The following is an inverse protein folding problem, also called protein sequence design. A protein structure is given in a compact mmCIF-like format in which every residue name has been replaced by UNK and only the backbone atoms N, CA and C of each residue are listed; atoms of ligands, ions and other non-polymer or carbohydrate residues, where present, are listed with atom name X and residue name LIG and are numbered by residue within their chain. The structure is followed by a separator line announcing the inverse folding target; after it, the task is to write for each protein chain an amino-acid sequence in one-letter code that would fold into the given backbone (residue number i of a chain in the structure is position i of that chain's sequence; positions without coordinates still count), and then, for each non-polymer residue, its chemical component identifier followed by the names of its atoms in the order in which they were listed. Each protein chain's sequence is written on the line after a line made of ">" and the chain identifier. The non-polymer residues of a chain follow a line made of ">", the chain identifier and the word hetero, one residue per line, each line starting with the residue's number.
data_IF_700677936994
#
_entry.id   IF_700677936994
#
_cell.length_a   1.000
_cell.length_b   1.000
_cell.length_c   1.000
_cell.angle_alpha   90.00
_cell.angle_beta   90.00
_cell.angle_gamma   90.00
#
_symmetry.space_group_name_H-M   'P 1'
#
loop_
_entity.id
_entity.type
_entity.pdbx_description
1 polymer ?
#
# COMPACT_ATOMS: atom_id res chain seq x y z
N UNK A 1 -10.91 -9.73 -20.62
CA UNK A 1 -10.81 -9.37 -19.20
C UNK A 1 -10.93 -7.48 -18.96
N UNK A 2 -11.05 -7.86 -17.43
CA UNK A 2 -10.46 -6.03 -17.47
C UNK A 2 -8.99 -5.51 -17.75
N UNK A 3 -8.35 -6.28 -17.31
CA UNK A 3 -6.97 -5.55 -17.35
C UNK A 3 -6.58 -5.47 -19.12
N UNK A 4 -6.96 -6.63 -20.15
CA UNK A 4 -6.90 -6.33 -21.39
C UNK A 4 -7.87 -4.74 -21.94
N UNK A 5 -9.05 -4.83 -21.71
CA UNK A 5 -9.55 -3.89 -21.84
C UNK A 5 -9.33 -2.83 -21.46
N UNK A 6 -8.80 -2.69 -20.31
CA UNK A 6 -7.98 -0.88 -19.86
C UNK A 6 -6.93 -0.96 -20.49
N UNK A 7 -5.92 -1.60 -21.02
CA UNK A 7 -4.67 -1.46 -21.35
C UNK A 7 -5.00 -1.51 -22.69
N UNK A 8 -5.60 -1.67 -23.62
CA UNK A 8 -5.96 -1.37 -25.04
C UNK A 8 -6.64 -0.33 -25.39
N UNK A 9 -7.65 -0.11 -24.26
CA UNK A 9 -8.33 1.09 -24.19
C UNK A 9 -7.33 2.74 -24.20
N UNK A 10 -8.30 3.67 -24.60
CA UNK A 10 -7.84 5.03 -24.16
C UNK A 10 -8.28 5.56 -22.64
N UNK A 11 -8.48 4.83 -22.16
CA UNK A 11 -9.01 4.69 -20.53
C UNK A 11 -7.74 5.04 -19.65
N UNK A 12 -7.34 6.56 -19.20
CA UNK A 12 -6.92 7.17 -18.22
C UNK A 12 -6.44 6.68 -16.85
N UNK A 13 -5.39 6.67 -16.44
CA UNK A 13 -5.71 6.59 -14.96
C UNK A 13 -5.91 7.11 -14.45
N UNK A 14 -6.74 8.38 -14.40
CA UNK A 14 -7.65 8.86 -13.51
C UNK A 14 -9.03 8.02 -13.61
N UNK A 15 -9.81 7.82 -14.58
CA UNK A 15 -10.60 6.71 -14.53
C UNK A 15 -10.91 5.62 -14.23
N UNK A 16 -9.60 4.79 -14.48
CA UNK A 16 -9.21 3.46 -13.67
C UNK A 16 -9.40 3.80 -12.07
N UNK A 17 -9.02 4.81 -11.48
CA UNK A 17 -8.84 4.98 -10.16
C UNK A 17 -10.39 4.92 -9.21
N UNK A 18 -11.55 5.11 -10.28
CA UNK A 18 -12.35 4.85 -10.21
C UNK A 18 -13.34 3.54 -10.00
N UNK A 19 -12.42 2.68 -10.65
CA UNK A 19 -12.96 1.29 -10.67
C UNK A 19 -11.61 0.22 -9.42
N UNK A 20 -10.91 1.57 -9.09
CA UNK A 20 -9.82 0.35 -8.05
C UNK A 20 -10.69 0.92 -6.86
N UNK A 21 -11.14 2.04 -6.85
CA UNK A 21 -12.48 2.17 -5.61
C UNK A 21 -13.38 1.14 -5.03
N UNK A 22 -14.31 0.95 -6.32
CA UNK A 22 -15.34 -0.21 -6.41
C UNK A 22 -14.29 -1.89 -6.08
N UNK A 23 -12.70 -1.94 -6.93
CA UNK A 23 -12.36 -3.28 -6.14
C UNK A 23 -12.02 -3.17 -4.69
N UNK A 24 -11.76 -2.16 -4.10
CA UNK A 24 -11.15 -2.31 -2.39
C UNK A 24 -12.16 -1.97 -1.66
N UNK A 25 -13.35 -1.84 -2.11
CA UNK A 25 -14.79 -1.59 -1.47
C UNK A 25 -15.35 -3.04 -1.39
N UNK A 26 -14.92 -4.09 -2.27
CA UNK A 26 -15.50 -5.38 -2.36
C UNK A 26 -15.30 -6.17 -1.24
N UNK A 27 -16.48 -7.34 -1.34
CA UNK A 27 -16.35 -8.31 -0.54
C UNK A 27 -15.65 -9.54 -0.34
N UNK A 28 -14.68 -9.07 -1.89
CA UNK A 28 -13.98 -10.74 -2.61
C UNK A 28 -12.58 -10.09 -1.88
N UNK A 29 -12.07 -11.51 -1.27
CA UNK A 29 -10.94 -11.24 -1.26
C UNK A 29 -10.03 -11.02 -2.21
N UNK A 30 -9.66 -11.45 -3.21
CA UNK A 30 -9.26 -11.75 -5.08
C UNK A 30 -9.26 -9.90 -5.40
N UNK A 31 -10.62 -9.84 -5.22
CA UNK A 31 -11.10 -8.43 -5.76
C UNK A 31 -10.13 -7.02 -5.21
N UNK A 32 -10.11 -7.25 -3.77
CA UNK A 32 -9.53 -6.36 -2.63
C UNK A 32 -7.95 -6.28 -2.92
N UNK A 33 -7.48 -7.26 -3.45
CA UNK A 33 -5.83 -7.36 -3.28
C UNK A 33 -5.71 -6.96 -5.13
N UNK A 34 -6.07 -6.92 -5.94
CA UNK A 34 -6.38 -6.76 -7.38
C UNK A 34 -6.22 -4.96 -7.23
N UNK A 35 -7.41 -4.82 -6.58
CA UNK A 35 -7.34 -3.23 -6.10
C UNK A 35 -6.07 -2.68 -5.60
N UNK A 36 -5.68 -3.19 -4.51
CA UNK A 36 -4.15 -2.57 -3.79
C UNK A 36 -3.34 -2.85 -4.90
N UNK A 37 -3.11 -3.89 -5.57
CA UNK A 37 -2.41 -4.00 -6.32
C UNK A 37 -1.95 -3.28 -7.42
N UNK A 38 -2.94 -2.56 -7.77
CA UNK A 38 -3.22 -1.66 -8.95
C UNK A 38 -2.54 -0.33 -7.87
N UNK A 39 -3.05 0.10 -7.39
CA UNK A 39 -2.93 1.17 -6.62
C UNK A 39 -0.72 0.99 -6.36
N UNK A 40 -0.32 -0.40 -6.15
CA UNK A 40 0.82 -0.44 -5.86
C UNK A 40 1.47 -0.28 -7.06
N UNK A 41 1.19 -0.59 -8.54
CA UNK A 41 1.58 -0.62 -9.64
C UNK A 41 1.42 0.70 -10.56
N UNK A 42 0.20 0.93 -10.34
CA UNK A 42 0.20 2.83 -10.81
C UNK A 42 0.44 3.51 -10.42
N UNK A 43 -0.07 3.84 -8.85
CA UNK A 43 -0.34 5.13 -8.13
C UNK A 43 0.82 5.38 -7.53
N UNK A 44 2.00 5.03 -7.31
CA UNK A 44 2.95 5.22 -6.27
C UNK A 44 4.04 5.89 -7.06
N UNK A 45 4.32 6.27 -8.44
CA UNK A 45 4.99 7.09 -8.95
C UNK A 45 4.62 8.46 -9.13
N UNK A 46 4.23 8.88 -10.73
CA UNK A 46 3.87 9.88 -11.46
C UNK A 46 2.32 10.15 -10.67
N UNK A 47 1.65 9.38 -10.80
CA UNK A 47 0.25 9.60 -10.71
C UNK A 47 0.01 9.26 -9.10
N UNK A 48 0.94 9.26 -8.23
CA UNK A 48 1.15 8.70 -6.65
C UNK A 48 0.10 10.73 -6.19
N UNK A 49 -0.66 9.73 -4.91
CA UNK A 49 -1.82 10.93 -4.28
C UNK A 49 -1.54 10.52 -3.35
N UNK A 50 -1.65 11.49 -1.85
CA UNK A 50 -1.72 10.89 -0.80
C UNK A 50 -3.15 9.99 -0.29
N UNK A 51 -4.09 10.53 -1.04
CA UNK A 51 -5.51 9.76 -0.20
C UNK A 51 -5.57 8.30 -1.04
N UNK A 52 -4.13 7.93 -1.51
CA UNK A 52 -4.94 6.67 -2.10
C UNK A 52 -3.87 5.51 -1.14
N UNK A 53 -2.67 6.69 -0.22
CA UNK A 53 -2.78 6.21 0.87
C UNK A 53 -3.33 5.82 2.20
N UNK A 54 -4.04 6.99 2.55
CA UNK A 54 -5.71 6.60 3.25
C UNK A 54 -6.34 5.71 2.64
N UNK A 55 -6.50 5.28 1.72
CA UNK A 55 -7.56 4.45 1.05
C UNK A 55 -6.96 2.78 1.68
N UNK A 56 -5.92 2.37 1.77
CA UNK A 56 -5.49 1.39 1.62
C UNK A 56 -5.58 1.14 3.19
N UNK A 57 -4.91 2.79 3.81
CA UNK A 57 -4.61 2.07 5.49
C UNK A 57 -5.82 2.03 6.52
N UNK A 58 -7.40 2.49 5.73
CA UNK A 58 -7.93 1.97 6.14
C UNK A 58 -8.92 0.61 6.19
N UNK A 59 -8.18 -0.18 5.53
CA UNK A 59 -8.54 -1.46 4.94
C UNK A 59 -8.36 -2.19 6.19
N UNK A 60 -9.07 -3.18 6.70
CA UNK A 60 -9.17 -3.64 7.94
C UNK A 60 -9.63 -5.44 7.43
N UNK A 61 -8.46 -6.32 8.25
CA UNK A 61 -9.44 -7.61 7.38
C UNK A 61 -8.78 -8.87 8.31
N UNK A 62 -9.01 -9.88 8.50
CA UNK A 62 -8.20 -10.99 8.87
C UNK A 62 -7.49 -11.81 8.16
N UNK A 63 -7.96 -11.65 6.84
CA UNK A 63 -7.37 -12.48 5.78
C UNK A 63 -5.98 -11.76 5.74
N UNK A 64 -5.39 -13.03 5.44
CA UNK A 64 -3.62 -13.23 5.50
C UNK A 64 -2.90 -12.46 4.07
N UNK A 65 -4.04 -12.62 3.19
CA UNK A 65 -3.31 -12.43 1.64
C UNK A 65 -3.82 -11.00 1.76
N UNK A 66 -4.64 -10.31 2.47
CA UNK A 66 -5.15 -9.05 2.14
C UNK A 66 -4.09 -7.88 2.94
N UNK A 67 -3.83 -8.71 4.40
CA UNK A 67 -3.08 -7.99 4.73
C UNK A 67 -1.57 -8.03 4.84
N UNK A 68 -0.93 -8.48 3.95
CA UNK A 68 -0.09 -9.05 3.00
C UNK A 68 0.29 -7.12 2.16
N UNK A 69 -0.78 -7.45 1.14
CA UNK A 69 -1.00 -7.00 0.22
C UNK A 69 -0.71 -5.81 0.83
N UNK A 70 -1.09 -5.16 1.96
CA UNK A 70 -1.30 -3.87 2.19
C UNK A 70 0.14 -3.54 2.96
N UNK A 71 0.42 -4.54 3.45
CA UNK A 71 2.46 -4.33 4.22
C UNK A 71 3.14 -3.99 2.99
N UNK A 72 2.92 -4.68 1.66
CA UNK A 72 3.53 -4.66 0.55
C UNK A 72 3.56 -3.67 0.25
N UNK A 73 2.23 -2.72 -0.17
CA UNK A 73 1.81 -1.34 -0.75
C UNK A 73 2.85 -0.07 0.53
N UNK A 74 2.69 -0.23 1.25
CA UNK A 74 3.00 0.59 2.42
C UNK A 74 4.41 0.35 2.84
N UNK A 75 5.44 -0.62 2.38
CA UNK A 75 6.58 -0.86 2.16
C UNK A 75 7.18 -0.41 0.87
N UNK A 76 6.74 -0.40 -0.15
CA UNK A 76 7.04 0.04 -1.57
C UNK A 76 6.67 1.65 -0.92
N UNK A 77 5.69 2.09 -1.08
CA UNK A 77 5.60 3.30 -0.57
C UNK A 77 6.90 4.11 0.21
N UNK A 78 7.00 3.51 1.28
CA UNK A 78 8.48 4.08 1.58
C UNK A 78 9.17 3.93 0.80
N UNK A 79 9.34 3.43 0.12
CA UNK A 79 10.64 3.48 -0.57
C UNK A 79 10.44 4.81 -1.84
N UNK A 80 9.19 4.82 -2.17
CA UNK A 80 8.88 5.58 -3.56
C UNK A 80 8.64 7.20 -2.69
N UNK A 81 7.64 7.07 -1.55
CA UNK A 81 7.53 8.32 -1.15
C UNK A 81 6.98 8.45 0.26
N UNK A 82 8.63 8.32 0.67
CA UNK A 82 8.73 8.70 2.15
C UNK A 82 8.24 9.34 2.87
N UNK A 83 8.53 10.15 2.88
CA UNK A 83 7.94 11.74 3.39
C UNK A 83 5.89 11.24 3.68
N UNK A 84 5.53 11.12 2.34
CA UNK A 84 4.33 10.61 3.08
C UNK A 84 3.73 9.64 3.33
N UNK A 85 4.23 8.26 3.51
CA UNK A 85 4.39 7.03 3.77
C UNK A 85 4.35 7.07 5.33
N UNK A 86 5.37 7.72 5.75
CA UNK A 86 5.97 7.67 6.94
C UNK A 86 4.96 7.92 7.96
N UNK A 87 4.35 8.65 8.12
CA UNK A 87 3.46 9.49 9.12
C UNK A 87 2.56 8.03 9.64
N UNK A 88 1.94 7.55 8.41
CA UNK A 88 1.12 6.30 8.64
C UNK A 88 1.74 5.33 9.56
N UNK A 89 3.25 5.36 9.74
CA UNK A 89 3.54 4.53 10.79
C UNK A 89 4.27 4.73 11.85
N UNK A 90 4.35 6.50 11.76
CA UNK A 90 4.47 7.20 13.11
C UNK A 90 3.24 7.20 14.35
N UNK A 91 2.48 7.34 13.49
CA UNK A 91 1.15 7.69 13.74
C UNK A 91 -0.04 5.76 14.58
N UNK A 92 0.75 5.11 13.63
CA UNK A 92 0.28 3.82 14.08
C UNK A 92 -1.38 3.73 13.69
N UNK A 93 -1.44 4.68 12.38
CA UNK A 93 -2.75 4.00 11.50
C UNK A 93 -2.46 2.91 11.06
N UNK A 94 -1.76 1.67 10.93
CA UNK A 94 -2.21 0.48 10.31
C UNK A 94 -2.65 -0.20 11.61
N UNK A 95 -3.01 -1.50 11.37
CA UNK A 95 -2.79 -2.18 12.18
C UNK A 95 -1.79 -3.25 12.76
N UNK A 96 -1.79 -3.93 14.11
CA UNK A 96 -0.71 -3.70 14.87
C UNK A 96 -0.02 -5.14 13.18
N UNK A 97 -0.40 -6.02 13.12
CA UNK A 97 0.11 -7.07 12.48
C UNK A 97 0.70 -6.31 11.12
N UNK A 98 -0.03 -5.57 10.32
CA UNK A 98 0.07 -4.53 9.19
C UNK A 98 1.72 -4.43 8.98
N UNK A 99 1.27 -3.03 10.27
CA UNK A 99 2.21 -2.42 10.82
C UNK A 99 3.76 -2.96 10.98
N UNK A 100 3.85 -4.30 11.40
CA UNK A 100 5.37 -4.73 12.18
C UNK A 100 5.64 -5.48 10.83
N UNK A 101 4.52 -6.13 9.87
CA UNK A 101 5.16 -6.41 8.31
C UNK A 101 5.43 -5.68 7.00
N UNK A 102 5.03 -4.39 7.36
CA UNK A 102 5.53 -3.53 6.62
C UNK A 102 6.92 -2.93 6.74
N UNK A 103 7.11 -2.74 8.02
CA UNK A 103 8.29 -2.50 8.95
C UNK A 103 9.60 -3.93 8.42
N UNK A 104 8.97 -5.14 8.78
CA UNK A 104 10.29 -6.03 8.40
C UNK A 104 10.52 -5.82 6.68
N UNK A 105 9.50 -6.17 5.78
CA UNK A 105 9.63 -5.84 4.26
C UNK A 105 10.46 -4.73 4.07
N UNK A 106 9.94 -3.18 4.66
CA UNK A 106 10.80 -2.16 4.02
C UNK A 106 12.17 -2.50 4.59
N UNK A 107 12.77 -2.84 5.77
CA UNK A 107 14.01 -3.10 5.82
C UNK A 107 15.05 -4.13 4.97
N UNK A 108 14.35 -5.03 4.61
CA UNK A 108 14.66 -6.09 3.68
C UNK A 108 14.78 -5.02 2.40
N UNK A 109 14.39 -4.05 2.13
CA UNK A 109 14.47 -3.84 0.57
C UNK A 109 15.83 -2.48 0.50
N UNK A 110 16.69 -3.02 -0.59
CA UNK A 110 17.69 -2.21 -0.87
C UNK A 110 17.42 -0.86 -1.23
N UNK A 111 16.60 -0.35 -1.47
CA UNK A 111 15.84 0.98 -1.46
C UNK A 111 15.73 1.83 -0.72
N UNK A 112 15.50 1.19 0.62
CA UNK A 112 15.40 2.30 1.88
C UNK A 112 17.16 2.01 2.22
N UNK A 113 17.39 3.36 2.86
CA UNK A 113 18.55 3.75 3.17
C UNK A 113 18.85 3.36 4.44
N UNK A 114 20.15 3.01 4.91
CA UNK A 114 20.51 2.29 6.33
C UNK A 114 19.80 2.83 7.51
N UNK A 115 19.77 5.05 7.20
CA UNK A 115 19.66 5.16 8.21
C UNK A 115 17.76 5.82 8.55
N UNK A 116 16.82 5.32 7.56
CA UNK A 116 15.64 4.97 7.16
C UNK A 116 15.50 3.53 7.93
N UNK A 117 15.98 2.91 7.52
CA UNK A 117 15.74 1.07 8.47
C UNK A 117 15.96 1.38 9.65
N UNK A 118 17.21 2.20 10.19
CA UNK A 118 17.27 2.15 11.60
C UNK A 118 15.77 2.81 11.91
N UNK A 119 15.47 3.93 11.74
CA UNK A 119 14.49 4.13 12.12
C UNK A 119 12.95 3.98 12.34
N UNK A 120 13.01 3.23 11.17
CA UNK A 120 11.82 2.05 11.35
C UNK A 120 11.89 1.14 12.35
N UNK A 121 13.43 0.60 12.49
CA UNK A 121 13.14 -0.56 13.62
C UNK A 121 12.71 -0.06 15.01
N UNK A 122 12.96 1.37 14.87
CA UNK A 122 12.39 2.04 16.55
C UNK A 122 11.00 1.82 16.45
N UNK A 123 10.26 2.38 15.49
CA UNK A 123 8.81 2.50 15.18
C UNK A 123 8.21 1.36 15.15
N UNK A 124 8.79 -0.07 15.00
CA UNK A 124 8.48 -1.32 15.21
C UNK A 124 8.48 -1.78 16.87
N UNK A 125 8.33 -1.17 17.62
CA UNK A 125 8.33 -1.24 18.70
C UNK A 125 7.51 -0.66 19.64
N UNK A 126 6.55 -0.20 18.95
CA UNK A 126 5.28 0.66 19.40
C UNK A 126 4.19 -0.09 19.37
N UNK A 127 4.73 -1.16 18.54
CA UNK A 127 3.45 -1.79 18.70
C UNK A 127 3.63 -3.28 19.37
N UNK A 128 2.69 -3.99 19.73
CA UNK A 128 3.38 -5.45 20.56
C UNK A 128 2.66 -6.65 19.37
#
# INVERSE_FOLDING_TARGET
>A
EILSGLVGSEMCIRDRYGEVLKWISSNDTYTIRYGIGILLRLYLDADFSEKHLALVAKIRSEEYYINMMIAWYFATALAKQWDAAIPYLEKKKLSDWVHKKTIQKAVESYRITKEQKEYLRTLKKMVY
#
